data_IF_762574521016
#
_entry.id   IF_762574521016
#
_cell.length_a   1.000
_cell.length_b   1.000
_cell.length_c   1.000
_cell.angle_alpha   90.00
_cell.angle_beta   90.00
_cell.angle_gamma   90.00
#
_symmetry.space_group_name_H-M   'P 1'
#
loop_
_entity.id
_entity.type
_entity.pdbx_description
1 polymer ?
#
# COMPACT_ATOMS: atom_id res chain seq x y z
N UNK A 1 26.98 -2.64 -16.77
CA UNK A 1 26.35 -2.39 -15.02
C UNK A 1 24.77 -2.83 -15.46
N UNK A 2 24.40 -3.67 -14.63
CA UNK A 2 23.25 -4.76 -14.91
C UNK A 2 21.91 -3.75 -15.33
N UNK A 3 21.16 -4.25 -16.01
CA UNK A 3 19.64 -3.99 -16.47
C UNK A 3 19.10 -4.25 -14.85
N UNK A 4 18.40 -3.23 -14.53
CA UNK A 4 17.65 -3.58 -13.61
C UNK A 4 16.11 -4.21 -14.26
N UNK A 5 16.02 -5.39 -13.61
CA UNK A 5 14.58 -5.69 -14.29
C UNK A 5 13.63 -4.99 -13.51
N UNK A 6 13.03 -3.82 -13.71
CA UNK A 6 11.93 -3.27 -12.87
C UNK A 6 10.37 -4.38 -13.02
N UNK A 7 10.74 -4.20 -11.72
CA UNK A 7 9.34 -5.06 -11.52
C UNK A 7 7.93 -4.23 -11.42
N UNK A 8 7.05 -4.83 -11.86
CA UNK A 8 5.99 -4.33 -11.46
C UNK A 8 5.67 -3.93 -10.60
N UNK A 9 5.76 -3.75 -8.98
CA UNK A 9 5.99 -3.16 -7.83
C UNK A 9 7.06 -2.09 -8.47
N UNK A 10 7.85 -2.11 -8.52
CA UNK A 10 8.72 -1.05 -9.08
C UNK A 10 7.96 0.48 -9.46
N UNK A 11 7.39 0.06 -11.11
CA UNK A 11 6.29 1.19 -11.61
C UNK A 11 5.34 1.60 -10.86
N UNK A 12 4.81 0.27 -9.47
CA UNK A 12 3.97 0.89 -8.71
C UNK A 12 3.99 2.10 -7.96
N UNK A 13 5.16 1.92 -7.03
CA UNK A 13 6.20 2.87 -6.22
C UNK A 13 6.20 3.65 -7.03
N UNK A 14 6.94 4.03 -8.47
CA UNK A 14 7.18 5.07 -9.30
C UNK A 14 5.52 5.93 -9.41
N UNK A 15 4.45 5.52 -9.79
CA UNK A 15 3.62 6.37 -10.07
C UNK A 15 3.11 6.31 -9.10
N UNK A 16 2.67 5.88 -7.72
CA UNK A 16 2.06 6.23 -6.18
C UNK A 16 3.31 7.45 -5.86
N UNK A 17 4.60 7.72 -6.29
CA UNK A 17 5.01 9.16 -5.85
C UNK A 17 4.74 10.01 -6.46
N UNK A 18 4.48 9.81 -7.76
CA UNK A 18 4.68 10.71 -8.96
C UNK A 18 2.93 11.32 -8.70
N UNK A 19 2.49 10.38 -8.49
CA UNK A 19 0.65 11.24 -8.03
C UNK A 19 1.17 11.68 -6.71
N UNK A 20 1.54 11.54 -5.79
CA UNK A 20 1.63 12.44 -4.60
C UNK A 20 2.04 13.61 -4.78
N UNK A 21 3.00 14.10 -5.66
CA UNK A 21 4.14 15.10 -5.94
C UNK A 21 3.00 15.79 -6.89
N UNK A 22 2.42 15.34 -7.58
CA UNK A 22 1.48 15.97 -8.80
C UNK A 22 -0.06 16.15 -8.28
N UNK A 23 -0.48 15.81 -6.86
CA UNK A 23 -1.53 16.28 -6.16
C UNK A 23 -3.06 15.57 -6.88
N UNK A 24 -2.80 14.36 -7.87
CA UNK A 24 -3.17 13.65 -8.31
C UNK A 24 -4.70 13.28 -7.81
N UNK A 25 -5.36 13.47 -8.59
CA UNK A 25 -6.57 12.62 -7.78
C UNK A 25 -6.55 11.30 -7.47
N UNK A 26 -6.98 11.04 -6.55
CA UNK A 26 -7.19 9.61 -5.87
C UNK A 26 -8.02 8.79 -6.68
N UNK A 27 -8.79 9.00 -7.04
CA UNK A 27 -9.81 8.21 -7.52
C UNK A 27 -9.12 8.02 -9.38
N UNK A 28 -9.00 8.89 -9.80
CA UNK A 28 -7.86 8.75 -11.51
C UNK A 28 -6.73 7.92 -11.05
N UNK A 29 -5.44 8.07 -9.75
CA UNK A 29 -4.74 7.43 -9.94
C UNK A 29 -4.96 5.71 -8.94
N UNK A 30 -6.25 5.01 -8.84
CA UNK A 30 -6.44 4.03 -8.45
C UNK A 30 -7.19 3.59 -9.89
N UNK A 31 -7.33 3.99 -10.97
CA UNK A 31 -7.67 3.48 -12.31
C UNK A 31 -6.45 3.77 -13.11
N UNK A 32 -5.92 4.31 -13.00
CA UNK A 32 -4.74 4.02 -13.36
C UNK A 32 -3.34 3.17 -12.94
N UNK A 33 -3.77 2.75 -11.73
CA UNK A 33 -2.66 1.69 -11.08
C UNK A 33 -3.72 0.06 -11.57
N UNK A 34 -4.75 0.32 -11.32
CA UNK A 34 -5.45 -1.27 -11.70
C UNK A 34 -5.41 -1.46 -13.03
N UNK A 35 -5.40 -0.35 -14.29
CA UNK A 35 -4.97 -0.55 -15.41
C UNK A 35 -3.35 -0.96 -15.64
N UNK A 36 -2.44 -0.50 -15.11
CA UNK A 36 -1.26 -1.08 -14.97
C UNK A 36 -1.52 -2.40 -14.18
N UNK A 37 -1.40 -3.11 -13.53
CA UNK A 37 -1.68 -4.32 -13.11
C UNK A 37 -2.36 -5.09 -14.09
N UNK A 38 -3.88 -4.73 -14.53
CA UNK A 38 -4.10 -5.58 -15.49
C UNK A 38 -3.38 -6.02 -16.69
N UNK A 39 -2.89 -5.05 -16.97
CA UNK A 39 -1.89 -5.08 -18.21
C UNK A 39 -0.35 -6.20 -18.11
N UNK A 40 -0.23 -6.07 -16.53
CA UNK A 40 0.82 -7.08 -16.07
C UNK A 40 0.76 -8.03 -15.85
N UNK A 41 -0.75 -8.53 -16.21
CA UNK A 41 -1.69 -9.80 -15.80
C UNK A 41 -1.60 -9.96 -14.17
N UNK A 42 -1.82 -9.16 -13.71
CA UNK A 42 -1.61 -9.46 -12.11
C UNK A 42 -3.46 -9.64 -11.56
N UNK A 43 -3.51 -10.72 -10.52
CA UNK A 43 -4.70 -10.96 -10.25
C UNK A 43 -4.92 -9.64 -9.31
N UNK A 44 -6.07 -9.41 -9.43
CA UNK A 44 -6.90 -8.59 -8.23
C UNK A 44 -8.53 -8.85 -7.10
N UNK A 45 -8.13 -8.83 -5.90
CA UNK A 45 -7.32 -7.79 -5.28
C UNK A 45 -5.94 -9.10 -4.99
N UNK A 46 -4.82 -8.03 -4.83
CA UNK A 46 -3.50 -8.53 -4.69
C UNK A 46 -3.09 -8.22 -3.28
N UNK A 47 -2.62 -9.37 -2.61
CA UNK A 47 -1.83 -9.77 -1.61
C UNK A 47 -0.56 -8.42 -1.27
N UNK A 48 0.14 -8.65 -2.37
CA UNK A 48 1.46 -7.81 -2.16
C UNK A 48 1.46 -6.54 -2.62
N UNK A 49 0.49 -5.79 -3.39
CA UNK A 49 0.21 -4.48 -3.28
C UNK A 49 0.03 -3.96 -2.18
N UNK A 50 -1.20 -4.93 -1.47
CA UNK A 50 -1.55 -4.42 -0.09
C UNK A 50 -0.55 -4.26 1.13
N UNK A 51 0.42 -5.25 0.85
CA UNK A 51 2.15 -5.36 1.93
C UNK A 51 2.65 -4.14 0.90
N UNK A 52 2.68 -3.53 -0.28
CA UNK A 52 3.49 -2.53 -0.47
C UNK A 52 2.79 -1.42 -0.50
N UNK A 53 1.67 -1.02 -0.95
CA UNK A 53 0.98 0.22 0.40
C UNK A 53 0.63 0.49 1.38
N UNK A 54 0.83 -0.43 2.59
CA UNK A 54 0.73 -0.29 3.66
C UNK A 54 2.01 -0.12 4.13
N UNK A 55 3.23 -0.51 3.55
CA UNK A 55 4.46 -0.47 3.78
C UNK A 55 5.17 1.28 3.35
N UNK A 56 4.69 1.40 2.29
CA UNK A 56 4.77 2.55 2.17
C UNK A 56 3.94 4.29 2.74
N UNK A 57 2.77 3.83 3.09
CA UNK A 57 1.85 4.82 3.90
C UNK A 57 2.80 4.66 5.08
N UNK A 58 2.89 3.54 6.08
CA UNK A 58 3.40 3.91 7.39
C UNK A 58 4.53 3.95 7.25
N UNK A 59 5.60 4.07 6.74
CA UNK A 59 7.18 4.42 6.62
C UNK A 59 6.99 5.83 6.14
N UNK A 60 6.72 6.09 4.65
CA UNK A 60 7.36 7.09 4.45
C UNK A 60 6.11 8.28 4.09
N UNK A 61 5.47 7.76 3.65
CA UNK A 61 4.03 9.15 3.61
C UNK A 61 2.58 9.09 4.28
N UNK A 62 3.04 9.93 5.45
CA UNK A 62 1.71 10.07 6.27
C UNK A 62 0.85 11.33 5.60
N UNK A 63 0.63 11.16 4.23
CA UNK A 63 0.55 12.46 3.69
C UNK A 63 -1.18 12.05 3.45
N UNK A 64 -2.24 12.86 3.65
CA UNK A 64 -4.13 12.37 3.56
C UNK A 64 -4.09 12.17 2.62
N UNK A 65 -3.76 12.39 1.33
CA UNK A 65 -4.01 11.91 -0.25
C UNK A 65 -3.79 10.95 -0.31
N UNK A 66 -2.44 10.06 0.01
CA UNK A 66 -2.22 8.60 -0.10
C UNK A 66 -3.02 8.16 1.01
N UNK A 67 -4.20 8.39 2.21
CA UNK A 67 -5.11 7.39 3.18
C UNK A 67 -6.23 7.67 1.78
N UNK A 68 -6.94 8.91 1.55
CA UNK A 68 -7.10 9.07 0.92
C UNK A 68 -7.63 7.94 -1.03
N UNK A 69 -6.27 7.67 -0.97
CA UNK A 69 -5.79 6.93 -1.87
C UNK A 69 -6.09 5.37 -1.76
N UNK A 70 -5.92 5.28 -0.77
CA UNK A 70 -6.34 3.65 0.00
C UNK A 70 -7.45 3.04 0.27
N UNK A 71 -8.38 4.13 0.74
CA UNK A 71 -9.64 3.92 0.78
C UNK A 71 -10.28 3.76 -1.24
N UNK A 72 -9.87 4.57 -1.92
CA UNK A 72 -10.37 4.15 -3.05
C UNK A 72 -10.03 2.63 -4.20
N UNK A 73 -8.62 2.64 -3.55
CA UNK A 73 -7.86 0.86 -3.93
C UNK A 73 -8.78 -0.07 -3.56
N UNK A 74 -9.18 0.07 -1.87
CA UNK A 74 -10.56 -0.31 -1.39
C UNK A 74 -11.27 -0.37 -2.11
N UNK A 75 -12.09 0.67 -2.84
CA UNK A 75 -13.39 0.95 -2.82
C UNK A 75 -13.58 0.13 -4.51
N UNK A 76 -12.33 -0.15 -4.93
CA UNK A 76 -12.00 -0.81 -6.65
C UNK A 76 -11.67 -2.09 -6.28
N UNK A 77 -11.57 -2.70 -4.87
CA UNK A 77 -11.11 -4.24 -5.13
C UNK A 77 -9.70 -4.61 -5.24
N UNK A 78 -8.87 -3.39 -5.63
CA UNK A 78 -7.25 -3.94 -5.76
C UNK A 78 -6.84 -4.34 -4.61
N UNK A 79 -7.21 -4.26 -3.53
CA UNK A 79 -6.41 -5.01 -2.28
C UNK A 79 -7.79 -5.69 -1.21
N UNK A 80 -6.89 -7.08 -0.70
CA UNK A 80 -7.62 -7.22 0.04
C UNK A 80 -8.69 -6.48 1.49
N UNK A 81 -9.47 -5.43 1.70
CA UNK A 81 -9.69 -4.77 3.21
C UNK A 81 -9.57 -5.16 4.27
N UNK A 82 -9.76 -7.15 4.48
CA UNK A 82 -9.20 -7.52 6.09
C UNK A 82 -7.47 -7.23 6.02
N UNK A 83 -7.04 -7.57 4.89
CA UNK A 83 -5.44 -7.66 4.83
C UNK A 83 -4.95 -6.39 5.08
N UNK A 84 -5.27 -5.18 4.27
CA UNK A 84 -4.77 -3.91 4.61
C UNK A 84 -5.08 -3.29 6.32
N UNK A 85 -6.81 -3.97 6.95
CA UNK A 85 -6.83 -3.46 7.66
C UNK A 85 -5.55 -3.97 8.93
N UNK A 86 -5.56 -5.74 9.14
CA UNK A 86 -4.70 -6.30 9.61
C UNK A 86 -3.07 -5.76 9.73
N UNK A 87 -2.87 -5.71 8.42
CA UNK A 87 -1.50 -4.95 8.57
C UNK A 87 -1.57 -3.47 9.30
N UNK A 88 -2.44 -2.49 8.67
CA UNK A 88 -2.57 -1.38 9.61
C UNK A 88 -2.53 -1.24 11.35
N UNK A 89 -3.43 -2.63 11.71
CA UNK A 89 -3.26 -2.92 12.73
C UNK A 89 -1.77 -2.96 13.82
N UNK A 90 -1.15 -3.56 12.91
CA UNK A 90 0.37 -3.83 13.39
C UNK A 90 1.37 -2.78 13.24
N UNK A 91 0.47 -1.71 12.63
CA UNK A 91 1.89 -0.87 12.50
C UNK A 91 1.07 0.78 12.70
N UNK A 92 0.41 0.87 12.91
CA UNK A 92 -0.53 1.61 14.02
C UNK A 92 -1.22 1.75 15.10
N UNK A 93 -1.04 0.51 15.84
CA UNK A 93 -0.87 0.32 17.14
C UNK A 93 0.15 0.03 17.97
N UNK A 94 1.72 0.77 18.28
CA UNK A 94 2.81 0.77 18.84
C UNK A 94 2.66 -0.35 20.26
N UNK A 95 1.40 -1.26 20.58
CA UNK A 95 1.55 -1.25 21.86
C UNK A 95 0.66 -2.28 22.57
N UNK A 96 1.05 -3.56 21.76
CA UNK A 96 0.85 -4.68 22.21
C UNK A 96 1.62 -6.01 22.74
N UNK A 97 2.80 -5.46 22.88
CA UNK A 97 4.39 -5.90 23.90
C UNK A 97 5.27 -5.52 24.93
N UNK A 98 3.96 -5.00 25.49
CA UNK A 98 4.72 -4.21 26.76
C UNK A 98 4.20 -4.82 27.71
N UNK A 99 3.55 -6.07 28.40
CA UNK A 99 3.04 -7.38 28.77
C UNK A 99 3.70 -8.01 29.71
N UNK A 100 4.82 -8.94 28.67
CA UNK A 100 5.94 -10.02 28.40
C UNK A 100 6.28 -9.67 30.14
N UNK A 101 6.78 -8.77 31.02
CA UNK A 101 7.79 -8.91 32.13
C UNK A 101 7.17 -8.70 33.40
N UNK A 102 5.32 -8.94 33.47
CA UNK A 102 4.66 -8.90 34.79
C UNK A 102 4.37 -10.45 35.05
N UNK A 103 5.23 -11.79 34.78
CA UNK A 103 5.05 -12.88 34.93
C UNK A 103 6.59 -13.39 34.60
N UNK A 104 7.21 -13.50 35.81
CA UNK A 104 8.12 -14.49 36.02
C UNK A 104 8.31 -14.26 37.98
N UNK A 105 7.61 -15.33 38.42
CA UNK A 105 8.28 -15.23 40.37
C UNK A 105 9.43 -15.55 40.26
#
# INVERSE_FOLDING_TARGET
MAAASCTVWDSVLELTKSAQVKNCDPQLWAIQLSSNLNSAGVDLPSMELAHLLVSHICFDNHMPITWKFLEKALSFNLVPPLLVLALLSTRVVPNRLHIGCIWNS
#
